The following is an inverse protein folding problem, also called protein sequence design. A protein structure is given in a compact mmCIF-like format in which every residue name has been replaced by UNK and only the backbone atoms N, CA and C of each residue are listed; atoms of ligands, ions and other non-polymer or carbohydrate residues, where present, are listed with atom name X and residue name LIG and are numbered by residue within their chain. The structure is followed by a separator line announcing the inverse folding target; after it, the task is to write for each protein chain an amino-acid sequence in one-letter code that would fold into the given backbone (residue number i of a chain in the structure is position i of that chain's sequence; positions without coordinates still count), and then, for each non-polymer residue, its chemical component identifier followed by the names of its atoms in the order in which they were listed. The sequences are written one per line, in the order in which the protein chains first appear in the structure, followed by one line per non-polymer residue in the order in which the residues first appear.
data_IF_598836890463
#
_entry.id   IF_598836890463
#
_cell.length_a   1.000
_cell.length_b   1.000
_cell.length_c   1.000
_cell.angle_alpha   90.00
_cell.angle_beta   90.00
_cell.angle_gamma   90.00
#
_symmetry.space_group_name_H-M   'P 1'
#
loop_
_entity.id
_entity.type
_entity.pdbx_description
1 polymer ?
#
# COMPACT_ATOMS: atom_id res chain seq x y z
N UNK A 1 -60.71 49.41 -12.66
CA UNK A 1 -60.45 48.45 -11.39
C UNK A 1 -59.87 47.24 -12.97
N UNK A 2 -58.67 47.59 -12.24
CA UNK A 2 -57.56 46.06 -13.29
C UNK A 2 -57.60 45.48 -11.98
N UNK A 3 -57.48 43.78 -12.24
CA UNK A 3 -57.49 42.89 -11.81
C UNK A 3 -55.93 42.04 -12.23
N UNK A 4 -54.91 42.32 -11.48
CA UNK A 4 -53.79 41.41 -11.53
C UNK A 4 -54.10 40.03 -11.75
N UNK A 5 -53.53 39.37 -11.99
CA UNK A 5 -53.13 37.52 -11.96
C UNK A 5 -52.13 37.15 -11.58
N UNK A 6 -51.70 37.60 -10.50
CA UNK A 6 -50.23 36.74 -9.88
C UNK A 6 -50.19 35.24 -10.53
N UNK A 7 -49.71 34.72 -11.20
CA UNK A 7 -49.29 32.75 -11.03
C UNK A 7 -48.43 32.31 -10.02
N UNK A 8 -49.27 31.56 -8.93
CA UNK A 8 -48.72 30.57 -8.15
C UNK A 8 -47.23 30.13 -8.73
N UNK A 9 -45.97 30.41 -8.97
CA UNK A 9 -45.28 29.64 -8.99
C UNK A 9 -44.79 28.71 -7.80
N UNK A 10 -45.17 27.40 -8.05
CA UNK A 10 -44.76 26.39 -6.84
C UNK A 10 -43.41 26.14 -7.07
N UNK A 11 -42.50 26.32 -6.68
CA UNK A 11 -41.03 26.07 -6.53
C UNK A 11 -41.03 24.40 -5.61
N UNK A 12 -40.58 23.71 -6.76
CA UNK A 12 -40.03 22.41 -6.30
C UNK A 12 -38.68 21.91 -6.20
N UNK A 13 -38.53 22.22 -4.54
CA UNK A 13 -37.16 22.40 -3.79
C UNK A 13 -37.15 20.23 -4.20
N UNK A 14 -36.17 19.91 -5.13
CA UNK A 14 -35.60 18.73 -5.21
C UNK A 14 -34.72 18.38 -3.95
N UNK A 15 -34.57 17.51 -2.92
CA UNK A 15 -33.99 17.63 -1.68
C UNK A 15 -33.24 16.43 -2.84
N UNK A 16 -32.03 16.19 -3.37
CA UNK A 16 -31.13 15.63 -3.71
C UNK A 16 -30.06 15.22 -2.37
N UNK A 17 -31.33 14.22 -1.68
CA UNK A 17 -30.33 13.58 -0.69
C UNK A 17 -29.29 12.53 -1.35
N UNK A 18 -28.44 13.08 -1.25
CA UNK A 18 -27.06 12.22 -1.81
C UNK A 18 -26.56 11.47 -0.56
N UNK A 19 -27.27 10.30 -0.57
CA UNK A 19 -26.95 8.63 0.25
C UNK A 19 -25.30 8.16 -0.15
N UNK A 20 -24.26 9.17 0.47
CA UNK A 20 -23.11 8.78 0.40
C UNK A 20 -23.44 7.05 1.14
N UNK A 21 -23.63 6.19 0.51
CA UNK A 21 -24.20 5.05 1.74
C UNK A 21 -21.87 4.49 1.58
N UNK A 22 -21.80 4.07 2.75
CA UNK A 22 -20.86 3.10 3.05
C UNK A 22 -21.41 1.92 3.24
N UNK A 23 -20.24 1.37 2.11
CA UNK A 23 -20.25 -0.26 1.82
C UNK A 23 -20.94 -0.67 3.43
N UNK A 24 -21.95 -1.39 3.72
CA UNK A 24 -21.89 -2.33 4.65
C UNK A 24 -20.73 -3.38 4.68
N UNK A 25 -20.18 -4.04 3.45
CA UNK A 25 -19.18 -5.04 3.80
C UNK A 25 -18.00 -4.58 1.97
N UNK A 26 -16.83 -4.78 2.50
CA UNK A 26 -16.10 -4.83 1.50
C UNK A 26 -15.46 -6.47 1.54
N UNK A 27 -14.66 -6.66 -0.10
CA UNK A 27 -14.04 -7.65 0.12
C UNK A 27 -12.20 -7.18 -0.36
N UNK A 28 -11.87 -7.92 1.03
CA UNK A 28 -10.27 -7.92 0.95
C UNK A 28 -9.65 -8.76 0.47
N UNK A 29 -8.50 -8.99 -0.13
CA UNK A 29 -7.59 -9.66 -0.71
C UNK A 29 -6.13 -9.73 -0.26
N UNK A 30 -5.21 -10.57 -0.13
CA UNK A 30 -3.91 -10.60 0.23
C UNK A 30 -3.20 -11.67 -0.80
N UNK A 31 -2.24 -11.13 -1.17
CA UNK A 31 -1.73 -12.46 -1.58
C UNK A 31 -0.07 -13.14 -0.95
N UNK A 32 0.23 -14.27 -0.78
CA UNK A 32 1.33 -14.79 -0.67
C UNK A 32 1.76 -14.76 -1.75
N UNK A 33 3.56 -13.79 -1.98
CA UNK A 33 4.10 -14.34 -3.28
C UNK A 33 5.42 -15.03 -2.83
N UNK A 34 5.59 -15.70 -3.78
CA UNK A 34 6.98 -16.23 -4.16
C UNK A 34 7.68 -15.80 -4.97
N UNK A 35 8.64 -15.21 -3.93
CA UNK A 35 9.65 -13.46 -4.67
C UNK A 35 10.49 -14.02 -5.46
N UNK A 36 10.49 -13.50 -6.47
CA UNK A 36 11.78 -13.52 -7.29
C UNK A 36 13.42 -12.60 -7.01
N UNK A 37 14.11 -13.78 -6.31
CA UNK A 37 14.80 -12.89 -5.81
C UNK A 37 15.81 -12.26 -6.09
N UNK A 38 16.97 -11.56 -6.29
CA UNK A 38 18.14 -11.27 -6.84
C UNK A 38 19.28 -11.86 -6.85
N UNK A 39 20.36 -12.09 -7.59
CA UNK A 39 21.76 -12.71 -7.45
C UNK A 39 22.37 -12.05 -6.37
N UNK A 40 22.63 -12.96 -5.48
CA UNK A 40 23.69 -12.89 -3.94
C UNK A 40 24.83 -11.86 -5.33
N UNK A 41 25.32 -10.24 -4.99
CA UNK A 41 26.15 -9.23 -5.54
C UNK A 41 26.69 -8.87 -4.49
N UNK A 42 28.35 -8.92 -4.58
CA UNK A 42 29.11 -7.83 -3.76
C UNK A 42 28.68 -6.35 -4.18
N UNK A 43 28.83 -6.60 -5.58
CA UNK A 43 28.70 -4.73 -6.04
C UNK A 43 27.36 -4.55 -6.29
N UNK A 44 27.21 -3.40 -5.99
CA UNK A 44 25.52 -2.83 -6.53
C UNK A 44 25.54 -3.18 -7.98
N UNK A 45 24.12 -3.31 -8.62
CA UNK A 45 23.54 -3.70 -9.66
C UNK A 45 23.38 -2.36 -10.42
N UNK A 46 23.28 -2.51 -11.74
CA UNK A 46 22.68 -1.19 -12.59
C UNK A 46 21.35 -0.82 -12.00
N UNK A 47 20.85 0.67 -12.13
CA UNK A 47 19.23 0.52 -12.18
C UNK A 47 18.08 0.33 -12.78
N UNK A 48 18.70 -0.28 -14.62
CA UNK A 48 18.38 -0.59 -15.48
C UNK A 48 18.20 -2.50 -14.89
N UNK A 49 18.79 -3.04 -14.55
CA UNK A 49 18.87 -4.41 -14.14
C UNK A 49 17.69 -4.45 -12.75
N UNK A 50 18.44 -4.15 -11.97
CA UNK A 50 17.34 -3.42 -10.54
C UNK A 50 15.93 -3.38 -10.96
N UNK A 51 15.18 -2.16 -11.95
CA UNK A 51 14.19 -2.34 -12.19
C UNK A 51 13.59 -3.60 -13.18
N UNK A 52 14.44 -4.00 -13.79
CA UNK A 52 14.25 -5.37 -14.54
C UNK A 52 13.82 -6.21 -13.90
N UNK A 53 14.45 -6.71 -12.49
CA UNK A 53 13.44 -7.56 -11.53
C UNK A 53 12.57 -7.17 -10.93
N UNK A 54 12.60 -6.11 -10.24
CA UNK A 54 11.39 -5.53 -9.67
C UNK A 54 10.21 -5.46 -11.11
N UNK A 55 9.97 -5.42 -11.62
CA UNK A 55 9.22 -5.36 -13.16
C UNK A 55 8.79 -7.06 -12.98
N UNK A 56 9.36 -7.54 -13.16
CA UNK A 56 9.49 -9.49 -13.20
C UNK A 56 8.59 -9.74 -12.01
N UNK A 57 8.49 -8.80 -11.00
CA UNK A 57 7.80 -9.53 -9.52
C UNK A 57 6.75 -8.35 -9.18
N UNK A 58 6.52 -7.55 -10.27
CA UNK A 58 5.07 -6.80 -10.40
C UNK A 58 4.62 -7.47 -11.11
N UNK A 59 5.14 -8.17 -12.68
CA UNK A 59 4.31 -8.98 -13.85
C UNK A 59 3.20 -10.12 -12.66
N UNK A 60 4.13 -10.39 -11.98
CA UNK A 60 3.15 -11.83 -11.02
C UNK A 60 2.20 -11.29 -10.18
N UNK A 61 2.64 -10.28 -9.35
CA UNK A 61 1.32 -9.24 -8.67
C UNK A 61 0.74 -9.02 -9.44
N UNK A 62 0.81 -8.42 -10.82
CA UNK A 62 -0.10 -7.75 -11.55
C UNK A 62 -1.49 -9.06 -11.85
N UNK A 63 -1.07 -10.05 -12.13
CA UNK A 63 -1.88 -11.15 -11.86
C UNK A 63 -2.74 -11.40 -10.93
N UNK A 64 -2.02 -11.21 -9.77
CA UNK A 64 -2.69 -11.45 -8.45
C UNK A 64 -3.87 -10.14 -8.54
N UNK A 65 -3.48 -9.17 -8.65
CA UNK A 65 -4.08 -7.75 -8.20
C UNK A 65 -5.32 -8.10 -9.67
N UNK A 66 -5.15 -8.35 -10.99
CA UNK A 66 -6.04 -8.26 -12.18
C UNK A 66 -7.14 -9.63 -11.07
N UNK A 67 -7.09 -10.89 -10.79
CA UNK A 67 -7.51 -11.73 -9.96
C UNK A 67 -8.57 -11.33 -9.28
N UNK A 68 -7.91 -10.78 -7.92
CA UNK A 68 -8.50 -9.98 -7.13
C UNK A 68 -9.62 -9.00 -7.47
N UNK A 69 -9.28 -7.94 -8.48
CA UNK A 69 -10.51 -7.35 -9.18
C UNK A 69 -11.62 -7.97 -9.66
N UNK A 70 -11.26 -8.87 -10.65
CA UNK A 70 -12.40 -9.95 -10.89
C UNK A 70 -13.15 -10.13 -10.21
N UNK A 71 -12.71 -10.87 -9.08
CA UNK A 71 -13.62 -11.62 -7.62
C UNK A 71 -14.18 -10.63 -6.74
N UNK A 72 -13.92 -9.25 -7.27
CA UNK A 72 -14.84 -7.52 -6.78
C UNK A 72 -13.82 -7.61 -5.30
N UNK A 73 -12.42 -8.00 -5.11
CA UNK A 73 -12.18 -7.48 -4.19
C UNK A 73 -11.57 -5.52 -4.36
N UNK A 74 -11.77 -4.72 -3.23
CA UNK A 74 -12.11 -3.37 -2.84
C UNK A 74 -10.28 -3.24 -2.63
N UNK A 75 -9.68 -3.78 -2.06
CA UNK A 75 -8.31 -3.95 -1.48
C UNK A 75 -7.12 -5.12 -1.78
N UNK A 76 -6.27 -4.72 -2.29
CA UNK A 76 -5.43 -5.87 -2.27
C UNK A 76 -3.80 -5.77 -1.75
N UNK A 77 -3.33 -6.37 -0.62
CA UNK A 77 -2.37 -6.47 0.22
C UNK A 77 -1.45 -7.44 -0.22
N UNK A 78 -0.10 -6.91 -0.78
CA UNK A 78 1.35 -7.46 -1.34
C UNK A 78 2.18 -7.94 -0.04
N UNK A 79 2.73 -8.84 -0.17
CA UNK A 79 3.63 -8.77 1.42
C UNK A 79 5.00 -7.99 0.87
N UNK A 80 5.80 -7.56 2.18
CA UNK A 80 6.82 -7.29 2.23
C UNK A 80 8.13 -7.64 1.68
N UNK A 81 8.88 -6.77 1.29
CA UNK A 81 9.54 -6.97 0.30
C UNK A 81 9.53 -7.84 -0.73
N UNK A 82 8.21 -7.80 -1.05
CA UNK A 82 7.88 -8.69 -2.68
C UNK A 82 8.45 -8.14 -3.38
N UNK A 83 8.87 -6.92 -4.24
CA UNK A 83 8.83 -6.47 -5.62
C UNK A 83 10.58 -6.70 -5.82
N UNK A 84 11.45 -6.74 -4.72
CA UNK A 84 13.22 -6.89 -4.95
C UNK A 84 13.54 -7.65 -3.97
N UNK A 85 12.90 -8.15 -3.06
CA UNK A 85 13.89 -9.44 -2.10
C UNK A 85 14.19 -8.92 -0.96
N UNK A 86 15.59 -9.56 0.43
CA UNK A 86 15.83 -9.07 1.43
C UNK A 86 17.15 -9.10 1.39
N UNK A 87 18.17 -9.44 0.39
CA UNK A 87 19.66 -9.63 0.93
C UNK A 87 20.10 -8.44 -0.02
N UNK A 88 20.64 -7.46 1.16
CA UNK A 88 21.37 -6.28 0.38
C UNK A 88 21.89 -5.74 1.86
N UNK A 89 22.71 -4.89 0.93
CA UNK A 89 23.94 -3.90 1.76
C UNK A 89 23.24 -2.34 1.50
N UNK A 90 23.49 -1.74 2.40
CA UNK A 90 23.26 -0.25 2.01
C UNK A 90 23.59 0.54 0.11
N UNK A 91 24.75 0.02 -0.12
CA UNK A 91 25.49 -0.15 -1.37
C UNK A 91 24.26 -0.97 -2.77
N UNK A 92 23.88 -1.96 -1.54
CA UNK A 92 23.44 -3.00 -2.60
C UNK A 92 21.76 -2.65 -3.16
N UNK A 93 21.08 -2.23 -2.02
CA UNK A 93 19.79 -1.46 -2.13
C UNK A 93 19.11 -0.62 -2.91
N UNK A 94 20.18 0.32 -2.81
CA UNK A 94 20.42 1.70 -4.00
C UNK A 94 19.90 1.60 -4.96
N UNK A 95 20.32 1.09 -6.17
CA UNK A 95 19.71 0.69 -7.46
C UNK A 95 18.07 0.55 -7.37
N UNK A 96 17.56 -0.05 -6.13
CA UNK A 96 15.74 -0.12 -6.10
C UNK A 96 15.25 1.00 -5.26
N UNK A 97 15.72 1.88 -5.05
CA UNK A 97 15.07 3.07 -4.46
C UNK A 97 14.77 4.03 -4.97
N UNK A 98 13.19 4.38 -4.88
CA UNK A 98 12.95 5.32 -5.40
C UNK A 98 12.50 6.59 -4.05
N UNK A 99 12.58 7.69 -4.72
CA UNK A 99 12.27 9.11 -3.78
C UNK A 99 10.45 9.13 -3.84
N UNK A 100 10.19 8.36 -2.72
CA UNK A 100 8.55 8.47 -2.70
C UNK A 100 8.14 9.80 -2.25
N UNK A 101 7.50 10.44 -2.30
CA UNK A 101 6.70 11.91 -1.73
C UNK A 101 5.86 11.83 -0.69
N UNK A 102 5.72 12.63 0.13
CA UNK A 102 4.42 12.69 0.88
C UNK A 102 3.28 12.69 0.10
N UNK A 103 2.12 11.55 0.74
CA UNK A 103 0.63 11.47 -0.12
C UNK A 103 0.25 12.90 -0.17
N UNK A 104 0.29 14.11 0.64
CA UNK A 104 -0.79 15.22 1.13
C UNK A 104 0.12 16.49 -0.51
N UNK A 105 1.34 15.70 -1.42
CA UNK A 105 0.68 16.53 -2.80
C UNK A 105 0.25 15.93 -3.56
N UNK A 106 -1.30 15.52 -3.75
CA UNK A 106 -1.99 14.46 -4.19
C UNK A 106 -1.99 14.13 -5.35
N UNK A 107 -1.02 12.52 -6.03
CA UNK A 107 -0.24 13.05 -6.98
C UNK A 107 -1.27 11.56 -7.15
N UNK A 108 -1.04 11.47 -8.72
CA UNK A 108 -1.43 10.02 -9.22
C UNK A 108 -0.64 10.22 -10.26
N UNK A 109 0.70 9.24 -9.84
CA UNK A 109 1.82 8.50 -10.66
C UNK A 109 1.27 8.38 -12.12
N UNK A 110 -0.10 7.73 -12.08
CA UNK A 110 -0.21 6.91 -13.15
C UNK A 110 -0.54 7.79 -14.47
N UNK A 111 -1.49 8.84 -13.92
CA UNK A 111 -1.59 10.17 -15.09
C UNK A 111 -0.42 11.22 -15.59
N UNK A 112 0.30 11.24 -14.39
CA UNK A 112 1.51 11.95 -14.32
C UNK A 112 2.47 11.63 -13.81
N UNK A 113 3.42 11.02 -14.68
CA UNK A 113 4.52 10.39 -14.11
C UNK A 113 5.42 11.28 -14.13
N UNK A 114 5.89 12.13 -15.10
CA UNK A 114 6.89 13.28 -14.53
C UNK A 114 7.18 14.24 -13.60
N UNK A 115 6.18 14.37 -12.70
CA UNK A 115 6.35 15.46 -11.74
C UNK A 115 7.30 15.46 -10.63
N UNK A 116 7.69 13.51 -10.13
CA UNK A 116 8.87 14.11 -9.57
C UNK A 116 10.04 12.93 -9.70
N UNK A 117 10.43 13.42 -10.81
CA UNK A 117 11.24 12.39 -11.97
C UNK A 117 11.44 11.44 -12.44
N UNK A 118 12.13 10.42 -12.11
CA UNK A 118 12.14 9.11 -12.61
C UNK A 118 11.70 8.24 -11.18
N UNK A 119 10.41 7.53 -11.47
CA UNK A 119 9.88 7.25 -10.54
C UNK A 119 8.87 5.96 -11.01
N UNK A 120 9.31 4.15 -11.68
CA UNK A 120 8.69 3.97 -12.49
C UNK A 120 7.80 2.92 -12.15
N UNK A 121 8.57 2.55 -10.70
CA UNK A 121 7.70 0.97 -9.84
C UNK A 121 6.58 2.50 -9.36
N UNK A 122 6.37 3.56 -8.94
CA UNK A 122 5.27 4.09 -8.46
C UNK A 122 4.28 4.27 -9.82
N UNK A 123 4.35 4.64 -10.79
CA UNK A 123 4.32 4.84 -11.67
C UNK A 123 3.41 3.14 -12.23
N UNK A 124 3.86 2.22 -12.27
CA UNK A 124 3.30 0.98 -12.26
C UNK A 124 2.19 0.37 -11.17
N UNK A 125 2.58 0.92 -10.07
CA UNK A 125 1.89 0.23 -8.91
C UNK A 125 0.62 1.03 -8.85
N UNK A 126 0.76 2.37 -9.41
CA UNK A 126 -0.67 3.61 -9.45
C UNK A 126 -1.18 2.63 -10.50
N UNK A 127 -0.94 2.90 -11.37
CA UNK A 127 -1.67 2.26 -12.81
C UNK A 127 -2.36 0.86 -12.50
N UNK A 128 -1.40 -0.02 -11.72
CA UNK A 128 -2.07 -1.49 -11.77
C UNK A 128 -3.55 -1.13 -10.74
N UNK A 129 -3.38 -0.25 -9.59
CA UNK A 129 -4.70 0.11 -8.96
C UNK A 129 -5.28 0.97 -9.72
N UNK A 130 -5.11 1.65 -10.34
CA UNK A 130 -6.37 2.58 -11.64
C UNK A 130 -7.05 1.63 -12.56
N UNK A 131 -6.18 1.03 -12.98
CA UNK A 131 -6.62 0.17 -14.22
C UNK A 131 -6.98 -1.24 -13.84
N UNK A 132 -7.63 -1.62 -12.67
CA UNK A 132 -8.33 -2.51 -11.97
C UNK A 132 -9.42 -2.04 -11.16
N UNK A 133 -9.53 -0.60 -11.23
CA UNK A 133 -10.03 -0.12 -10.07
C UNK A 133 -10.09 -0.40 -8.16
N UNK A 134 -9.10 -0.85 -7.94
CA UNK A 134 -8.95 -2.02 -6.58
C UNK A 134 -7.54 -0.75 -5.99
N UNK A 135 -7.46 -0.57 -4.34
CA UNK A 135 -6.94 -0.24 -3.78
C UNK A 135 -5.43 -1.21 -3.64
N UNK A 136 -4.24 -0.73 -3.81
CA UNK A 136 -3.31 -1.61 -3.99
C UNK A 136 -1.95 -1.32 -2.62
N UNK A 137 -2.18 -2.23 -1.58
CA UNK A 137 -1.13 -2.03 -0.94
C UNK A 137 0.02 -2.45 -0.96
N UNK A 138 1.21 -2.10 -1.40
CA UNK A 138 2.84 -2.92 -1.27
C UNK A 138 3.91 -2.20 -1.25
N UNK A 139 4.59 -2.53 -0.34
CA UNK A 139 5.98 -2.88 -0.09
C UNK A 139 7.28 -2.49 -0.85
N UNK A 140 7.78 -1.21 -0.84
CA UNK A 140 8.98 -0.44 -1.84
C UNK A 140 10.31 0.15 -1.05
N UNK A 141 11.10 0.28 -1.95
CA UNK A 141 12.23 1.15 -0.75
C UNK A 141 12.13 2.70 -1.16
N UNK A 142 12.30 3.28 -0.07
CA UNK A 142 12.29 4.88 -0.11
C UNK A 142 13.91 5.53 -0.02
N UNK A 143 14.34 6.42 -0.82
CA UNK A 143 15.37 6.54 -0.39
C UNK A 143 14.93 8.58 -0.35
N UNK A 144 15.67 8.68 0.68
CA UNK A 144 15.47 10.36 1.28
C UNK A 144 16.83 11.30 1.40
N UNK A 145 17.57 11.69 0.05
CA UNK A 145 18.75 12.96 -0.09
C UNK A 145 18.62 13.70 1.34
N UNK A 146 20.09 13.37 1.72
CA UNK A 146 20.41 14.31 3.06
C UNK A 146 21.88 15.09 2.94
N UNK A 147 22.01 16.01 3.78
CA UNK A 147 23.43 16.58 3.60
C UNK A 147 23.71 16.90 5.24
N UNK A 148 25.14 17.68 5.34
CA UNK A 148 25.84 17.97 6.57
C UNK A 148 25.40 18.80 7.31
N UNK A 149 24.03 19.26 7.32
CA UNK A 149 23.09 19.68 7.83
C UNK A 149 22.26 19.48 8.42
N UNK A 150 21.94 18.48 7.75
CA UNK A 150 21.17 16.97 8.85
C UNK A 150 22.55 16.62 9.84
N UNK A 151 22.15 16.85 11.26
CA UNK A 151 23.07 16.16 11.59
C UNK A 151 22.53 14.62 12.31
N UNK A 152 22.01 13.57 11.69
CA UNK A 152 21.19 12.47 11.77
C UNK A 152 21.41 11.86 10.28
N UNK A 153 21.72 12.49 9.43
CA UNK A 153 22.26 12.38 7.86
C UNK A 153 23.07 11.32 7.98
N UNK A 154 23.16 9.96 7.74
CA UNK A 154 23.54 9.12 7.19
C UNK A 154 25.37 9.53 6.50
N UNK A 155 26.73 8.69 6.69
CA UNK A 155 27.67 9.29 6.26
C UNK A 155 27.88 9.05 4.21
N UNK A 156 26.80 8.44 4.23
CA UNK A 156 26.57 8.43 2.83
C UNK A 156 25.66 8.71 2.15
N UNK A 157 25.23 10.08 2.96
CA UNK A 157 24.33 11.14 2.36
C UNK A 157 22.52 10.78 1.78
N UNK A 158 22.19 9.81 2.80
CA UNK A 158 20.74 9.66 2.32
C UNK A 158 20.01 8.53 3.24
N UNK A 159 19.15 9.08 3.31
CA UNK A 159 18.64 7.96 4.56
C UNK A 159 17.55 6.66 3.33
N UNK A 160 17.50 5.51 3.71
CA UNK A 160 17.05 4.16 3.17
C UNK A 160 15.91 4.16 3.92
N UNK A 161 14.40 3.76 3.71
CA UNK A 161 13.64 3.15 4.17
C UNK A 161 12.83 1.90 3.63
N UNK A 162 12.45 0.91 4.30
CA UNK A 162 11.75 -0.30 4.14
C UNK A 162 10.41 0.59 4.18
N UNK A 163 9.77 0.37 2.94
CA UNK A 163 8.37 1.63 3.38
C UNK A 163 7.25 0.88 2.53
N UNK A 164 5.98 1.15 3.06
CA UNK A 164 4.32 0.31 2.72
C UNK A 164 4.41 1.81 1.60
N UNK A 165 3.52 1.87 0.52
CA UNK A 165 3.06 2.64 -0.10
C UNK A 165 1.49 1.54 -0.17
N UNK A 166 0.34 2.98 -0.56
CA UNK A 166 -0.86 2.95 -0.85
C UNK A 166 -1.08 4.02 -2.12
N UNK A 167 -2.02 2.67 -2.90
CA UNK A 167 -2.54 3.40 -4.22
C UNK A 167 -4.16 3.19 -4.16
N UNK A 168 -4.90 4.26 -4.07
CA UNK A 168 -6.21 4.20 -4.18
C UNK A 168 -6.62 3.31 -5.44
N UNK A 169 -8.16 3.77 -5.54
CA UNK A 169 -8.74 3.05 -6.91
C UNK A 169 -8.39 3.94 -8.03
N UNK A 170 -8.34 5.22 -8.14
CA UNK A 170 -8.08 5.94 -8.91
C UNK A 170 -6.36 6.29 -9.58
N UNK A 171 -5.61 5.58 -8.73
CA UNK A 171 -4.04 4.98 -8.96
C UNK A 171 -3.61 6.22 -7.66
N UNK A 172 -4.07 7.19 -7.01
CA UNK A 172 -3.56 8.17 -6.50
C UNK A 172 -2.76 7.60 -5.07
N UNK A 173 -1.79 7.98 -4.70
CA UNK A 173 -0.77 7.64 -3.51
C UNK A 173 -1.73 8.63 -2.09
N UNK A 174 -2.33 7.38 -1.26
CA UNK A 174 -2.91 8.11 -0.36
C UNK A 174 -2.29 7.69 0.94
N UNK A 175 -1.10 6.66 1.00
CA UNK A 175 -0.35 6.95 2.39
C UNK A 175 1.05 6.51 2.17
N UNK A 176 1.97 6.59 2.89
CA UNK A 176 3.48 5.95 2.68
C UNK A 176 3.94 5.78 4.14
N UNK A 177 4.36 4.82 4.28
CA UNK A 177 4.77 4.62 5.75
C UNK A 177 6.31 3.50 5.79
N UNK A 178 7.05 4.56 6.55
CA UNK A 178 8.11 3.72 6.56
C UNK A 178 8.43 2.62 7.82
N UNK A 179 8.66 1.51 7.90
CA UNK A 179 8.96 0.88 8.83
C UNK A 179 9.50 1.47 10.27
N UNK A 180 9.22 1.77 11.45
CA UNK A 180 9.47 1.90 12.41
C UNK A 180 10.87 0.57 12.96
N UNK A 181 10.22 -0.66 13.66
CA UNK A 181 10.55 -1.60 13.73
C UNK A 181 11.32 -2.54 13.34
N UNK A 182 12.73 -2.08 12.55
CA UNK A 182 13.77 -3.06 11.96
C UNK A 182 14.04 -4.25 12.70
N UNK A 183 13.94 -5.19 12.04
CA UNK A 183 14.10 -6.68 12.06
C UNK A 183 15.54 -6.51 12.15
N UNK A 184 16.93 -7.38 13.09
CA UNK A 184 18.06 -7.28 13.07
C UNK A 184 18.84 -7.97 11.59
N UNK A 185 18.50 -8.28 10.99
CA UNK A 185 18.99 -8.41 9.33
C UNK A 185 18.79 -7.57 8.39
N UNK A 186 18.13 -6.46 8.83
CA UNK A 186 17.94 -5.30 7.71
C UNK A 186 18.95 -3.75 7.84
N UNK A 187 20.04 -4.23 7.78
CA UNK A 187 21.22 -3.60 7.89
C UNK A 187 20.93 -2.47 6.44
N UNK A 188 20.15 -2.64 5.54
CA UNK A 188 20.30 -1.46 4.31
C UNK A 188 19.18 -0.41 4.44
N UNK A 189 18.63 -0.46 5.65
CA UNK A 189 17.27 0.30 6.46
C UNK A 189 18.26 1.28 7.31
N UNK A 190 17.61 2.45 7.53
CA UNK A 190 17.42 3.27 8.33
C UNK A 190 16.25 3.07 9.40
N UNK A 191 16.28 3.57 10.55
CA UNK A 191 15.38 3.78 11.49
C UNK A 191 14.88 5.38 11.10
N UNK A 192 13.14 5.47 10.62
CA UNK A 192 12.60 6.68 11.00
C UNK A 192 12.58 7.56 12.29
N UNK A 193 13.12 8.50 12.15
CA UNK A 193 13.25 9.57 13.37
C UNK A 193 11.94 9.69 14.58
N UNK A 194 10.92 9.52 13.98
CA UNK A 194 9.79 9.35 14.90
C UNK A 194 8.84 8.28 13.87
N UNK A 195 7.94 7.56 15.36
CA UNK A 195 7.27 6.81 14.59
C UNK A 195 5.92 7.19 14.12
N UNK A 196 5.61 7.15 13.26
CA UNK A 196 4.37 7.98 11.98
C UNK A 196 3.51 6.79 12.60
N UNK A 197 2.21 7.13 12.70
CA UNK A 197 0.56 6.70 13.04
C UNK A 197 -0.04 7.08 11.84
N UNK A 198 0.39 6.13 10.85
CA UNK A 198 0.21 6.18 8.84
C UNK A 198 -1.32 5.79 9.05
N UNK A 199 -2.46 6.58 8.60
CA UNK A 199 -3.67 5.84 7.89
C UNK A 199 -4.00 6.60 6.77
N UNK A 200 -5.15 6.26 6.09
CA UNK A 200 -5.89 6.24 5.30
C UNK A 200 -7.29 5.92 5.16
N UNK A 201 -7.98 6.99 4.42
CA UNK A 201 -9.14 6.56 4.56
C UNK A 201 -9.60 6.14 3.46
N UNK A 202 -10.83 4.97 2.68
CA UNK A 202 -11.61 4.35 1.78
C UNK A 202 -13.27 4.90 2.38
N UNK A 203 -13.99 4.36 1.32
CA UNK A 203 -15.30 4.19 1.31
C UNK A 203 -15.64 3.09 2.07
N UNK A 204 -15.14 2.46 2.22
CA UNK A 204 -15.08 0.85 3.26
C UNK A 204 -14.47 1.38 4.62
N UNK A 205 -14.18 2.05 4.83
CA UNK A 205 -13.48 2.37 6.48
C UNK A 205 -11.91 2.97 6.30
N UNK A 206 -11.36 2.99 7.86
CA UNK A 206 -9.91 3.81 7.65
C UNK A 206 -9.38 2.62 8.26
N UNK A 207 -8.51 2.77 7.36
CA UNK A 207 -7.18 1.76 7.69
C UNK A 207 -6.48 2.47 8.60
N UNK A 208 -5.53 1.73 9.62
CA UNK A 208 -4.02 2.19 9.54
C UNK A 208 -3.04 0.76 8.96
N UNK A 209 -1.91 1.56 9.07
CA UNK A 209 -0.44 1.04 8.08
C UNK A 209 0.49 0.34 8.92
N UNK A 210 1.06 -1.10 9.17
CA UNK A 210 2.34 -1.19 9.37
C UNK A 210 2.97 -2.19 8.78
N UNK A 211 4.40 -2.72 9.60
CA UNK A 211 5.03 -3.70 8.41
C UNK A 211 5.53 -4.59 9.30
N UNK A 212 5.50 -6.32 9.16
CA UNK A 212 6.13 -6.62 9.73
C UNK A 212 6.01 -7.31 11.73
N UNK A 213 7.43 -6.75 11.85
CA UNK A 213 8.50 -6.74 13.09
C UNK A 213 7.68 -5.64 13.92
N UNK A 214 7.08 -4.53 13.23
CA UNK A 214 5.92 -3.39 14.02
C UNK A 214 5.35 -4.32 15.16
N UNK A 215 4.21 -5.36 14.77
CA UNK A 215 3.44 -6.16 15.08
C UNK A 215 3.91 -6.23 17.10
N UNK A 216 5.05 -6.62 16.96
CA UNK A 216 5.53 -7.01 18.27
C UNK A 216 6.18 -5.75 19.26
N UNK A 217 5.62 -5.14 18.71
CA UNK A 217 6.27 -3.27 19.43
C UNK A 217 4.96 -2.54 19.71
N UNK A 218 4.68 -1.74 20.77
CA UNK A 218 3.60 -0.95 20.99
C UNK A 218 2.90 -0.17 20.01
N UNK A 219 4.41 0.31 19.46
CA UNK A 219 4.61 1.50 18.50
C UNK A 219 4.89 1.26 17.51
N UNK A 220 4.10 1.14 15.87
CA UNK A 220 2.97 1.52 15.93
C UNK A 220 1.77 0.87 15.99
N UNK A 221 1.78 -0.57 15.74
CA UNK A 221 1.20 -1.85 16.36
C UNK A 221 0.26 -1.47 17.44
N UNK A 222 0.15 -1.17 18.89
CA UNK A 222 -0.93 -1.44 19.72
C UNK A 222 -1.85 -0.17 19.48
N UNK A 223 -0.94 1.43 18.78
CA UNK A 223 -1.94 2.20 18.29
C UNK A 223 -2.34 2.44 17.69
N UNK A 224 -2.43 1.81 15.96
CA UNK A 224 -2.94 0.74 15.05
C UNK A 224 -3.89 0.19 15.22
N UNK A 225 -4.14 -0.74 15.86
CA UNK A 225 -4.92 -1.22 16.06
C UNK A 225 -5.99 -1.29 17.56
N UNK A 226 -5.51 -0.48 18.44
CA UNK A 226 -6.99 0.42 19.40
C UNK A 226 -7.26 1.47 19.04
N UNK A 227 -6.81 2.49 18.00
CA UNK A 227 -7.61 3.67 17.33
C UNK A 227 -7.74 3.65 16.20
N UNK A 228 -7.73 2.70 15.60
CA UNK A 228 -8.25 2.34 14.17
C UNK A 228 -9.16 1.24 13.26
N UNK A 229 -9.93 1.23 12.64
CA UNK A 229 -10.80 0.35 12.20
C UNK A 229 -10.21 -0.50 11.77
N UNK A 230 -9.63 -0.60 10.66
CA UNK A 230 -9.21 -2.20 9.94
C UNK A 230 -7.12 -1.50 9.67
N UNK A 231 -6.69 -3.02 9.86
CA UNK A 231 -5.27 -2.93 9.21
C UNK A 231 -4.63 -3.07 8.37
N UNK A 232 -3.67 -2.68 7.69
CA UNK A 232 -2.88 -3.46 6.27
C UNK A 232 -1.91 -3.76 6.64
N UNK A 233 -1.15 -4.58 6.44
CA UNK A 233 0.26 -5.34 7.20
C UNK A 233 0.69 -5.87 6.05
N UNK A 234 1.96 -5.62 5.98
CA UNK A 234 2.77 -6.29 4.45
C UNK A 234 3.87 -6.87 5.54
N UNK A 235 4.62 -8.48 5.42
CA UNK A 235 4.73 -9.14 6.27
C UNK A 235 5.87 -10.39 5.24
N UNK A 236 7.09 -10.38 5.79
CA UNK A 236 7.76 -11.23 5.77
C UNK A 236 8.28 -12.30 6.93
N UNK A 237 7.55 -12.88 7.26
CA UNK A 237 7.37 -13.96 8.11
C UNK A 237 8.81 -15.59 7.98
N UNK A 238 9.65 -16.01 8.88
CA UNK A 238 9.96 -17.33 8.50
C UNK A 238 9.09 -18.33 9.82
N UNK A 239 8.13 -18.86 8.77
CA UNK A 239 7.29 -19.90 9.65
C UNK A 239 7.50 -21.26 9.09
N UNK A 240 7.28 -22.54 9.22
CA UNK A 240 6.74 -23.56 8.46
C UNK A 240 5.59 -24.44 8.14
N UNK A 241 4.91 -22.96 8.05
CA UNK A 241 3.48 -23.27 7.77
C UNK A 241 2.89 -21.78 7.17
N UNK A 242 1.96 -21.66 5.87
CA UNK A 242 1.39 -21.07 5.40
C UNK A 242 0.81 -20.35 5.82
N UNK A 243 0.50 -19.13 5.34
CA UNK A 243 -0.15 -17.74 6.14
C UNK A 243 -1.51 -18.51 6.93
N UNK A 244 -1.57 -17.93 8.68
CA UNK A 244 -2.04 -18.79 9.21
C UNK A 244 -3.46 -17.91 8.95
N UNK A 245 -3.97 -16.83 8.59
CA UNK A 245 -4.61 -16.08 8.19
C UNK A 245 -6.02 -16.64 7.13
N UNK A 246 -5.08 -17.54 5.90
CA UNK A 246 -6.07 -18.10 5.27
C UNK A 246 -6.59 -19.44 5.83
N UNK A 247 -5.72 -19.65 6.93
CA UNK A 247 -6.51 -20.90 7.50
C UNK A 247 -7.63 -20.76 8.33
N UNK A 248 -7.76 -19.43 9.26
CA UNK A 248 -8.93 -18.79 10.39
C UNK A 248 -9.61 -18.62 9.32
N UNK A 249 -10.36 -18.26 8.18
CA UNK A 249 -11.20 -17.53 7.53
C UNK A 249 -11.03 -18.21 5.86
N UNK A 250 -12.30 -19.28 5.94
CA UNK A 250 -12.61 -20.16 4.87
C UNK A 250 -13.46 -19.10 3.89
N UNK A 251 -12.42 -18.86 2.80
CA UNK A 251 -13.01 -18.59 1.49
C UNK A 251 -14.36 -19.09 1.59
N UNK A 252 -15.00 -18.26 1.00
CA UNK A 252 -16.49 -18.93 0.38
C UNK A 252 -16.68 -18.68 -0.90
N UNK A 253 -15.64 -18.48 -1.22
CA UNK A 253 -15.56 -18.21 -2.87
C UNK A 253 -14.19 -19.09 -3.10
N UNK A 254 -14.69 -20.27 -3.64
CA UNK A 254 -14.33 -21.39 -4.39
C UNK A 254 -13.83 -21.45 -5.95
N UNK A 255 -13.48 -21.04 -6.75
CA UNK A 255 -12.99 -21.15 -7.50
C UNK A 255 -11.52 -21.65 -8.30
N UNK A 256 -11.03 -22.32 -9.17
CA UNK A 256 -9.63 -22.48 -9.46
C UNK A 256 -8.33 -21.62 -9.27
N UNK A 257 -8.42 -21.00 -8.10
CA UNK A 257 -7.52 -20.30 -7.77
C UNK A 257 -6.20 -20.90 -7.59
N UNK A 258 -4.85 -19.51 -8.55
CA UNK A 258 -3.69 -19.60 -7.65
C UNK A 258 -3.64 -19.74 -6.14
N UNK A 259 -3.20 -21.25 -5.57
CA UNK A 259 -3.23 -21.15 -4.52
C UNK A 259 -2.56 -20.17 -3.50
N UNK A 260 -2.22 -19.03 -4.21
CA UNK A 260 -1.48 -17.97 -3.35
C UNK A 260 -2.66 -16.58 -2.96
N UNK A 261 -3.54 -16.91 -4.10
CA UNK A 261 -4.51 -15.42 -3.50
C UNK A 261 -5.32 -15.61 -2.55
N UNK A 262 -5.70 -14.65 -1.44
CA UNK A 262 -6.69 -15.54 -0.77
C UNK A 262 -8.25 -14.30 -0.83
N UNK A 263 -9.46 -14.21 -0.61
CA UNK A 263 -10.43 -13.30 -0.71
C UNK A 263 -10.79 -13.39 1.24
N UNK A 264 -10.91 -12.41 1.83
CA UNK A 264 -11.78 -12.38 2.95
C UNK A 264 -12.75 -10.87 2.68
N UNK A 265 -14.48 -11.72 3.26
CA UNK A 265 -14.97 -10.61 2.75
C UNK A 265 -15.61 -10.04 4.45
N UNK A 266 -15.01 -8.85 4.65
CA UNK A 266 -15.49 -8.50 6.10
C UNK A 266 -16.41 -7.30 5.76
N UNK A 267 -17.31 -6.81 7.17
CA UNK A 267 -18.49 -5.96 7.68
C UNK A 267 -17.40 -4.88 7.80
N UNK A 268 -17.97 -3.69 7.37
CA UNK A 268 -17.60 -2.16 7.27
C UNK A 268 -18.12 -1.74 8.97
N UNK A 269 -18.36 -2.40 9.65
CA UNK A 269 -18.74 -1.99 10.77
C UNK A 269 -18.44 -3.71 11.83
N UNK A 270 -17.47 -2.88 12.86
CA UNK A 270 -16.65 -4.02 13.79
C UNK A 270 -17.62 -4.18 14.32
N UNK A 271 -17.75 -5.85 14.45
CA UNK A 271 -18.67 -6.33 15.37
C UNK A 271 -18.44 -6.02 17.16
N UNK A 272 -19.43 -5.00 17.52
CA UNK A 272 -19.27 -4.87 19.24
C UNK A 272 -19.48 -6.18 19.88
N UNK A 273 -18.53 -6.41 20.23
CA UNK A 273 -18.08 -7.42 21.38
C UNK A 273 -18.38 -6.10 23.09
#
# INVERSE_FOLDING_TARGET
MITSYFPKYVALFAICVLCVGALDTFVAAVYEHAVILPNRTETPVSKEEALLLMNKNIDVLENAVKLAARQGAHIIVTPEDGIYGWVFTRETIYPYLEDIPDPEVNWIPCTDPQRFGYTPVQQRLSCLAKDNSIYVVANIGDKKPCNASDPQCPPDGRYQYNTDVVFDSEGRLVARYHKYNLFAPEIQFDFPKDSESVTFETPFGKFGIFTCFDIFSHTPAVVVVDEFQWTASSTRWRGTTRCPFCRLFPSTLRGPEPESTCLLRIPTTPACT
#
